data_IF_804366898445
#
_entry.id   IF_804366898445
#
_cell.length_a   1.000
_cell.length_b   1.000
_cell.length_c   1.000
_cell.angle_alpha   90.00
_cell.angle_beta   90.00
_cell.angle_gamma   90.00
#
_symmetry.space_group_name_H-M   'P 1'
#
loop_
_entity.id
_entity.type
_entity.pdbx_description
1 polymer ?
#
# COMPACT_ATOMS: atom_id res chain seq x y z
N UNK A 1 -16.27 4.43 -16.50
CA UNK A 1 -15.28 3.69 -15.53
C UNK A 1 -15.12 4.02 -14.15
N UNK A 2 -14.76 2.92 -13.55
CA UNK A 2 -15.13 3.44 -12.01
C UNK A 2 -13.67 4.09 -11.65
N UNK A 3 -13.76 5.13 -10.99
CA UNK A 3 -12.60 5.86 -10.62
C UNK A 3 -11.76 5.06 -10.17
N UNK A 4 -10.41 4.85 -10.86
CA UNK A 4 -9.15 4.21 -10.23
C UNK A 4 -8.47 5.39 -9.32
N UNK A 5 -8.86 6.33 -9.20
CA UNK A 5 -8.08 7.19 -8.48
C UNK A 5 -8.44 7.66 -6.94
N UNK A 6 -7.98 7.22 -5.39
CA UNK A 6 -8.94 7.91 -4.55
C UNK A 6 -8.61 8.83 -3.87
N UNK A 7 -9.43 9.24 -3.22
CA UNK A 7 -8.77 10.63 -2.22
C UNK A 7 -8.36 10.34 -0.89
N UNK A 8 -8.05 10.97 -0.14
CA UNK A 8 -7.76 11.18 1.19
C UNK A 8 -9.37 10.09 1.90
N UNK A 9 -10.20 10.82 1.78
CA UNK A 9 -11.62 10.93 2.12
C UNK A 9 -11.77 9.40 2.31
N UNK A 10 -11.51 8.76 1.15
CA UNK A 10 -12.17 7.52 0.47
C UNK A 10 -10.78 6.39 1.22
N UNK A 11 -10.09 6.58 1.48
CA UNK A 11 -9.29 5.82 2.09
C UNK A 11 -8.97 5.88 3.39
N UNK A 12 -9.58 7.24 4.04
CA UNK A 12 -9.96 6.72 5.66
C UNK A 12 -11.26 6.05 6.11
N UNK A 13 -12.19 6.39 4.89
CA UNK A 13 -13.56 5.27 4.61
C UNK A 13 -13.21 3.79 4.92
N UNK A 14 -12.14 3.22 4.03
CA UNK A 14 -11.21 2.19 4.17
C UNK A 14 -11.21 1.58 5.55
N UNK A 15 -10.06 2.86 6.19
CA UNK A 15 -9.06 2.44 7.42
C UNK A 15 -10.64 2.20 8.60
N UNK A 16 -11.87 3.10 8.12
CA UNK A 16 -12.85 3.16 9.25
C UNK A 16 -13.78 1.79 9.33
N UNK A 17 -13.48 0.81 8.25
CA UNK A 17 -14.55 -0.28 7.89
C UNK A 17 -15.55 -0.05 7.11
N UNK A 18 -15.85 1.54 6.45
CA UNK A 18 -16.81 2.08 5.61
C UNK A 18 -16.91 1.20 4.23
N UNK A 19 -16.07 0.34 3.99
CA UNK A 19 -16.06 0.19 2.32
C UNK A 19 -16.29 -1.91 2.21
N UNK A 20 -16.37 -2.22 1.20
CA UNK A 20 -16.59 -3.16 1.11
C UNK A 20 -15.82 -4.69 2.17
N UNK A 21 -16.21 -5.50 2.45
CA UNK A 21 -15.49 -6.28 3.09
C UNK A 21 -14.28 -7.12 2.64
N UNK A 22 -14.33 -7.42 1.37
CA UNK A 22 -13.65 -7.36 0.65
C UNK A 22 -11.97 -6.58 0.57
N UNK A 23 -12.33 -5.25 0.74
CA UNK A 23 -11.02 -3.99 0.58
C UNK A 23 -10.14 -4.07 1.08
N UNK A 24 -8.88 -4.18 0.70
CA UNK A 24 -7.76 -4.65 1.26
C UNK A 24 -6.61 -2.85 0.79
N UNK A 25 -6.28 -2.48 2.18
CA UNK A 25 -5.28 -1.87 1.81
C UNK A 25 -3.87 -2.08 1.51
N UNK A 26 -3.14 -1.77 0.67
CA UNK A 26 -1.71 -2.67 0.03
C UNK A 26 -0.96 -1.44 0.09
N UNK A 27 0.93 -1.40 1.20
CA UNK A 27 1.49 -0.64 1.38
C UNK A 27 2.50 -0.86 0.44
N UNK A 28 3.12 -0.38 -0.84
CA UNK A 28 3.94 -0.82 -1.87
C UNK A 28 5.28 -0.32 -1.59
N UNK A 29 5.40 0.46 -0.67
CA UNK A 29 6.62 0.90 -0.13
C UNK A 29 7.99 0.34 0.50
N UNK A 30 9.03 0.46 0.51
CA UNK A 30 10.14 -0.03 1.66
C UNK A 30 9.60 -0.48 3.15
N UNK A 31 10.20 -1.71 3.86
CA UNK A 31 9.82 -2.17 4.68
C UNK A 31 9.71 -1.20 5.58
N UNK A 32 10.90 -0.36 5.81
CA UNK A 32 11.47 0.34 6.89
C UNK A 32 10.92 1.40 6.79
N UNK A 33 9.88 1.79 5.95
CA UNK A 33 8.62 2.82 5.74
C UNK A 33 7.61 2.16 6.29
N UNK A 34 7.03 0.68 5.91
CA UNK A 34 6.27 0.34 6.57
C UNK A 34 5.75 0.17 8.09
N UNK A 35 7.00 -0.25 8.42
CA UNK A 35 7.23 -0.65 9.92
C UNK A 35 7.22 0.61 10.94
N UNK A 36 7.65 1.87 10.29
CA UNK A 36 7.99 3.42 10.65
C UNK A 36 9.45 3.49 11.24
N UNK A 37 10.21 3.13 10.61
CA UNK A 37 11.53 3.64 10.88
C UNK A 37 12.35 4.83 9.70
N UNK A 38 11.37 4.59 8.62
CA UNK A 38 11.53 5.59 8.04
C UNK A 38 10.59 6.27 7.66
N UNK A 39 10.38 7.82 7.17
CA UNK A 39 9.29 7.97 6.46
C UNK A 39 9.27 8.22 4.98
N UNK A 40 10.18 8.14 4.29
CA UNK A 40 10.61 8.10 2.95
C UNK A 40 11.65 7.57 2.30
N UNK A 41 11.49 6.94 0.99
CA UNK A 41 12.81 7.14 0.04
C UNK A 41 13.56 8.32 -0.11
N UNK A 42 13.44 8.91 -0.02
CA UNK A 42 14.18 10.58 0.34
C UNK A 42 15.03 10.72 1.85
N UNK A 43 14.71 10.14 2.48
CA UNK A 43 15.53 10.12 3.58
C UNK A 43 14.51 9.90 5.18
N UNK A 44 15.14 9.75 6.32
CA UNK A 44 14.48 8.96 7.07
C UNK A 44 13.47 9.77 7.95
N UNK A 45 13.19 11.22 7.50
CA UNK A 45 12.78 12.11 8.67
C UNK A 45 12.49 13.21 7.85
N UNK A 46 12.07 12.70 5.92
CA UNK A 46 12.09 13.48 5.30
C UNK A 46 10.19 13.89 5.75
N UNK A 47 9.36 13.06 5.51
CA UNK A 47 7.92 13.86 6.07
C UNK A 47 7.49 13.49 7.50
N UNK A 48 6.91 14.10 8.06
CA UNK A 48 6.57 14.84 9.79
C UNK A 48 6.01 13.57 10.34
N UNK A 49 5.52 12.51 10.05
CA UNK A 49 5.12 11.14 10.63
C UNK A 49 5.99 9.74 10.29
N UNK A 50 6.07 8.89 10.85
CA UNK A 50 6.51 7.47 10.40
C UNK A 50 5.43 6.81 10.88
N UNK A 51 5.35 5.32 9.98
CA UNK A 51 4.48 4.23 10.20
C UNK A 51 3.56 4.17 8.60
N UNK A 52 2.88 3.58 8.84
CA UNK A 52 1.91 2.80 7.98
C UNK A 52 0.23 3.49 8.24
N UNK A 53 -0.56 3.52 6.97
CA UNK A 53 -2.05 3.46 7.20
C UNK A 53 -2.35 2.61 7.80
N UNK A 54 -3.58 2.53 8.71
CA UNK A 54 -3.79 1.04 9.64
C UNK A 54 -4.29 0.02 9.21
N UNK A 55 -4.25 -0.88 9.06
CA UNK A 55 -4.34 -1.76 8.65
C UNK A 55 -3.79 -2.53 7.00
N UNK A 56 -2.91 -1.48 6.54
CA UNK A 56 -2.19 -1.91 5.43
C UNK A 56 -0.91 -3.07 5.52
N UNK A 57 -1.63 -4.17 4.33
CA UNK A 57 -0.65 -5.03 3.89
C UNK A 57 0.61 -4.57 3.39
N UNK A 58 1.31 -5.37 3.46
CA UNK A 58 2.91 -5.05 2.35
C UNK A 58 3.15 -5.96 1.47
N UNK A 59 3.57 -5.29 0.47
CA UNK A 59 4.09 -5.63 -0.76
C UNK A 59 5.00 -4.99 -1.67
N UNK A 60 6.24 -4.72 -1.34
CA UNK A 60 7.23 -3.94 -1.96
C UNK A 60 6.95 -4.07 -3.78
N UNK A 61 6.70 -2.44 -4.47
CA UNK A 61 6.28 -2.66 -5.59
C UNK A 61 7.44 -3.47 -6.29
N UNK A 62 8.31 -3.45 -6.27
CA UNK A 62 9.38 -4.20 -7.01
C UNK A 62 9.74 -5.44 -6.94
N UNK A 63 8.72 -6.34 -6.56
CA UNK A 63 8.09 -7.67 -6.08
C UNK A 63 7.59 -8.27 -7.60
N UNK A 64 6.65 -7.20 -7.98
CA UNK A 64 5.94 -7.46 -8.82
C UNK A 64 6.72 -7.45 -10.61
N UNK A 65 8.10 -7.07 -10.41
CA UNK A 65 9.20 -7.12 -11.33
C UNK A 65 10.38 -8.17 -11.10
N UNK A 66 11.23 -8.64 -12.49
CA UNK A 66 12.00 -9.61 -12.39
C UNK A 66 13.10 -9.22 -13.18
N UNK A 67 14.44 -9.67 -13.34
CA UNK A 67 15.01 -9.57 -14.40
C UNK A 67 15.10 -10.08 -15.43
N UNK A 68 15.70 -9.26 -16.72
CA UNK A 68 15.06 -9.99 -18.06
C UNK A 68 16.52 -9.82 -18.66
N UNK A 69 16.86 -10.33 -19.78
CA UNK A 69 18.04 -10.00 -20.57
C UNK A 69 18.05 -7.92 -21.70
N UNK A 70 16.76 -8.17 -21.35
CA UNK A 70 16.15 -6.44 -21.68
C UNK A 70 16.14 -5.26 -20.60
N UNK A 71 16.74 -5.92 -19.28
CA UNK A 71 16.27 -4.99 -18.04
C UNK A 71 15.28 -5.90 -17.42
N UNK A 72 14.51 -4.66 -16.19
CA UNK A 72 13.44 -5.27 -15.47
C UNK A 72 12.11 -5.60 -16.40
N UNK A 73 10.92 -6.02 -16.20
CA UNK A 73 9.96 -6.58 -16.36
C UNK A 73 9.22 -7.23 -15.65
N UNK A 74 7.84 -6.92 -15.74
CA UNK A 74 7.03 -7.20 -15.23
C UNK A 74 6.98 -8.93 -15.08
N UNK A 75 6.66 -9.77 -14.16
CA UNK A 75 6.59 -10.84 -13.68
C UNK A 75 5.21 -11.45 -14.41
N UNK A 76 4.95 -12.60 -15.08
CA UNK A 76 3.58 -12.69 -15.19
C UNK A 76 2.67 -12.84 -14.43
N UNK A 77 1.33 -13.03 -15.18
CA UNK A 77 -0.36 -12.87 -14.28
C UNK A 77 0.07 -14.05 -12.94
N UNK A 78 0.34 -15.35 -13.76
CA UNK A 78 0.75 -15.94 -11.84
C UNK A 78 1.41 -15.96 -11.26
N UNK A 79 2.59 -15.90 -11.63
CA UNK A 79 3.99 -14.95 -10.67
C UNK A 79 3.33 -13.63 -9.84
N UNK A 80 2.53 -12.82 -10.25
CA UNK A 80 1.83 -11.82 -10.09
C UNK A 80 1.18 -12.48 -8.78
N UNK A 81 -0.42 -13.22 -8.89
CA UNK A 81 -1.06 -13.66 -8.06
C UNK A 81 -0.48 -14.18 -6.92
N UNK A 82 0.58 -15.32 -7.28
CA UNK A 82 1.57 -15.43 -6.52
C UNK A 82 2.15 -14.37 -5.63
N UNK A 83 2.78 -13.58 -5.83
CA UNK A 83 3.01 -12.47 -5.15
C UNK A 83 1.93 -11.95 -4.16
N UNK A 84 1.12 -11.52 -4.54
CA UNK A 84 -0.08 -11.18 -3.95
C UNK A 84 -0.54 -12.04 -3.17
N UNK A 85 -0.55 -13.58 -2.98
CA UNK A 85 -0.83 -14.47 -2.22
C UNK A 85 -0.65 -14.43 -1.13
N UNK A 86 1.10 -13.90 -1.06
CA UNK A 86 1.86 -14.24 0.08
C UNK A 86 1.29 -13.03 1.07
N UNK A 87 0.96 -12.27 0.80
CA UNK A 87 -0.11 -11.03 1.65
C UNK A 87 -1.35 -11.45 2.12
N UNK A 88 -1.66 -12.65 1.69
CA UNK A 88 -3.40 -12.82 1.38
C UNK A 88 -3.84 -12.09 0.65
N UNK A 89 -3.61 -12.11 -0.48
CA UNK A 89 -4.74 -11.00 -1.28
C UNK A 89 -4.82 -11.49 -2.31
N UNK A 90 -6.43 -11.75 -2.99
CA UNK A 90 -6.55 -12.92 -4.15
C UNK A 90 -7.17 -11.67 -5.22
N UNK A 91 -7.71 -12.14 -6.38
CA UNK A 91 -8.52 -11.46 -7.13
C UNK A 91 -9.86 -11.20 -7.33
N UNK A 92 -10.39 -11.76 -6.08
CA UNK A 92 -11.96 -11.15 -5.70
C UNK A 92 -11.93 -9.85 -4.91
N UNK A 93 -10.51 -9.63 -4.55
CA UNK A 93 -10.55 -8.48 -3.28
C UNK A 93 -10.51 -7.24 -3.75
N UNK A 94 -10.89 -5.87 -3.07
CA UNK A 94 -10.75 -4.47 -4.18
C UNK A 94 -9.32 -3.80 -2.91
N UNK A 95 -8.64 -3.76 -4.29
CA UNK A 95 -7.66 -3.48 -3.57
C UNK A 95 -7.03 -1.83 -3.39
N UNK A 96 -6.41 -1.46 -2.54
CA UNK A 96 -6.33 0.07 -2.48
C UNK A 96 -5.26 0.30 -2.79
N UNK A 97 -4.18 0.82 -3.66
CA UNK A 97 -3.12 1.04 -3.44
C UNK A 97 -2.42 2.36 -2.87
N UNK A 98 -1.50 2.22 -2.35
CA UNK A 98 -0.80 3.67 -1.79
C UNK A 98 1.10 3.34 -1.86
N UNK A 99 1.91 4.33 -1.99
CA UNK A 99 3.14 4.41 -1.95
C UNK A 99 3.53 6.03 -0.97
N UNK A 100 4.99 6.28 -1.58
CA UNK A 100 5.34 7.52 -0.82
C UNK A 100 4.41 8.28 -1.29
N UNK A 101 4.49 8.59 -3.02
CA UNK A 101 3.85 9.52 -3.99
C UNK A 101 3.08 9.34 -5.17
N UNK A 102 2.84 7.84 -5.05
CA UNK A 102 2.41 7.48 -6.11
C UNK A 102 3.08 6.62 -7.58
N UNK A 103 4.23 6.76 -7.65
CA UNK A 103 4.81 6.11 -8.82
C UNK A 103 4.93 4.42 -7.98
N UNK A 104 5.43 4.38 -7.22
CA UNK A 104 5.47 2.78 -6.48
C UNK A 104 4.37 2.17 -7.00
N UNK A 105 2.88 2.55 -6.48
CA UNK A 105 1.68 2.59 -6.60
C UNK A 105 1.15 1.83 -8.29
N UNK A 106 1.83 3.24 -8.63
CA UNK A 106 1.79 3.08 -10.58
C UNK A 106 2.06 1.76 -10.90
N UNK A 107 3.61 1.28 -10.40
CA UNK A 107 3.92 0.44 -10.72
C UNK A 107 3.53 -1.03 -10.62
N UNK A 108 2.41 -0.74 -9.50
CA UNK A 108 1.86 -2.00 -9.14
C UNK A 108 0.32 -1.95 -9.76
N UNK A 109 -0.36 -1.42 -9.47
CA UNK A 109 -1.78 -1.19 -10.21
C UNK A 109 -1.52 -2.24 -11.52
N UNK A 110 -0.66 -1.67 -12.82
CA UNK A 110 -0.55 -2.57 -14.43
C UNK A 110 -0.66 -4.03 -13.83
N UNK A 111 0.47 -4.44 -12.96
CA UNK A 111 0.68 -6.05 -12.78
C UNK A 111 -0.72 -6.36 -12.16
N UNK A 112 -0.94 -6.64 -11.48
CA UNK A 112 -2.11 -6.53 -11.24
C UNK A 112 -3.43 -6.85 -11.68
N UNK A 113 -3.74 -5.46 -12.58
CA UNK A 113 -4.62 -5.35 -13.40
C UNK A 113 -4.61 -6.57 -14.94
N UNK A 114 -3.48 -7.14 -14.94
CA UNK A 114 -2.79 -7.90 -16.10
C UNK A 114 -3.12 -9.03 -15.16
N UNK A 115 -2.91 -9.35 -14.08
CA UNK A 115 -2.97 -10.74 -13.17
C UNK A 115 -4.44 -11.00 -13.13
N UNK A 116 -5.62 -10.43 -13.60
CA UNK A 116 -6.69 -10.38 -13.26
C UNK A 116 -7.53 -9.82 -11.99
N UNK A 117 -6.85 -8.62 -11.37
CA UNK A 117 -7.45 -8.12 -10.17
C UNK A 117 -8.50 -7.02 -10.86
N UNK A 118 -9.81 -7.05 -10.52
CA UNK A 118 -10.86 -6.53 -11.11
C UNK A 118 -11.25 -5.09 -11.05
N UNK A 119 -10.92 -4.31 -9.58
CA UNK A 119 -11.03 -3.57 -8.89
C UNK A 119 -9.55 -3.80 -8.29
N UNK A 120 -8.61 -2.50 -8.50
CA UNK A 120 -8.06 -2.11 -7.87
C UNK A 120 -7.19 -0.37 -8.46
N UNK A 121 -7.70 0.14 -7.41
CA UNK A 121 -7.77 1.61 -7.10
C UNK A 121 -6.48 2.17 -6.39
N UNK A 122 -6.37 3.10 -6.80
CA UNK A 122 -4.78 3.95 -6.11
C UNK A 122 -4.75 5.46 -5.87
N UNK A 123 -4.73 5.53 -4.13
CA UNK A 123 -4.50 6.51 -3.52
C UNK A 123 -3.22 7.56 -3.63
N UNK A 124 -2.86 8.43 -4.87
CA UNK A 124 -1.97 9.07 -5.48
C UNK A 124 -1.35 9.66 -4.33
N UNK A 125 -1.74 10.50 -3.82
CA UNK A 125 -1.21 11.49 -2.37
C UNK A 125 -0.86 10.53 -1.53
N UNK A 126 -0.76 9.50 -1.17
CA UNK A 126 -0.06 8.10 -0.72
C UNK A 126 0.44 8.92 0.83
N UNK A 127 1.42 8.67 1.19
CA UNK A 127 1.82 8.35 2.47
C UNK A 127 2.58 9.71 2.82
N UNK A 128 3.00 11.35 1.74
CA UNK A 128 3.80 11.92 1.65
C UNK A 128 2.06 12.80 1.77
N UNK A 129 0.91 12.67 1.38
CA UNK A 129 0.13 13.23 2.06
C UNK A 129 -0.76 13.07 3.25
N UNK A 130 -0.72 11.89 3.69
CA UNK A 130 -1.74 11.10 4.60
C UNK A 130 -0.43 11.38 6.23
N UNK A 131 0.71 11.80 6.15
CA UNK A 131 1.24 11.85 7.07
C UNK A 131 1.66 13.37 7.65
N UNK A 132 0.76 14.22 6.28
CA UNK A 132 0.67 15.64 6.49
C UNK A 132 0.07 16.49 7.31
N UNK A 133 -1.36 14.77 7.65
CA UNK A 133 -2.43 15.66 8.21
C UNK A 133 -2.75 14.95 9.81
N UNK A 134 -2.22 16.02 10.33
CA UNK A 134 -2.19 15.24 12.25
C UNK A 134 -3.59 14.58 12.30
N UNK A 135 -4.54 14.82 11.96
CA UNK A 135 -6.12 14.22 12.58
C UNK A 135 -6.20 12.66 12.35
N UNK A 136 -5.07 12.44 10.73
CA UNK A 136 -5.26 10.72 10.41
C UNK A 136 -4.55 9.65 11.31
N UNK A 137 -5.17 8.53 11.70
CA UNK A 137 -4.45 7.69 12.21
C UNK A 137 -3.57 7.10 11.36
N UNK A 138 -2.39 6.51 12.49
CA UNK A 138 -1.32 5.85 11.95
C UNK A 138 -0.86 4.60 12.78
N UNK A 139 0.02 3.76 11.78
CA UNK A 139 0.27 2.47 12.53
C UNK A 139 1.75 1.94 12.42
N UNK A 140 2.23 1.48 13.51
CA UNK A 140 3.66 1.55 13.41
C UNK A 140 4.27 -0.10 14.10
N UNK A 141 5.19 -0.34 13.82
CA UNK A 141 6.02 -1.77 14.05
C UNK A 141 5.62 -2.92 12.89
N UNK A 142 6.42 -3.59 13.47
CA UNK A 142 5.90 -5.08 12.85
C UNK A 142 4.84 -5.51 13.57
N UNK A 143 4.08 -6.55 13.06
CA UNK A 143 2.58 -7.00 12.67
C UNK A 143 2.64 -8.20 13.65
N UNK A 144 4.27 -8.89 14.08
CA UNK A 144 4.13 -9.91 14.33
C UNK A 144 4.71 -10.01 15.55
N UNK A 145 3.87 -10.64 16.71
CA UNK A 145 4.16 -11.15 17.95
C UNK A 145 3.04 -10.77 18.41
N UNK A 146 3.02 -10.83 20.35
CA UNK A 146 1.93 -10.19 20.72
C UNK A 146 1.82 -8.89 21.29
N UNK A 147 2.11 -7.75 20.48
CA UNK A 147 2.08 -6.69 20.61
C UNK A 147 1.31 -6.55 19.28
N UNK A 148 -0.12 -6.02 19.33
CA UNK A 148 -0.94 -4.97 18.51
C UNK A 148 -0.35 -4.23 17.86
N UNK A 149 -0.05 -3.82 16.67
CA UNK A 149 0.70 -2.23 16.59
C UNK A 149 -0.23 -1.04 17.42
N UNK A 150 0.78 0.05 17.56
CA UNK A 150 -0.62 0.72 18.49
C UNK A 150 -0.90 2.12 17.08
N UNK A 151 -2.07 1.60 17.26
CA UNK A 151 -3.13 2.77 16.74
C UNK A 151 -2.97 3.67 17.28
N UNK A 152 -2.06 4.95 16.66
CA UNK A 152 -1.42 6.48 16.87
C UNK A 152 -2.85 7.16 16.26
N UNK A 153 -3.94 7.51 16.84
CA UNK A 153 -4.37 9.07 16.63
C UNK A 153 -4.09 9.97 17.43
N UNK A 154 -4.23 11.00 16.02
CA UNK A 154 -3.23 12.28 16.33
C UNK A 154 -4.29 13.29 17.52
N UNK A 155 -3.50 13.63 18.58
CA UNK A 155 -4.86 14.13 19.38
C UNK A 155 -5.49 15.15 19.21
#
# INVERSE_FOLDING_TARGET
>A
MADVMLTKDEMLAAVLGKTGANTVLLDVRDIDEWIGDSSSPYGKDCAPRKGRIPGAKWLEWYRFMKPSAQGPMIKSPDEVKAEAATAGISTDDTVYLYCFKGAGASNTFLPLKQAGFSDVRMYFGSWNEWSLDPALPIESGLPFGEAKPKLAMAA
#
